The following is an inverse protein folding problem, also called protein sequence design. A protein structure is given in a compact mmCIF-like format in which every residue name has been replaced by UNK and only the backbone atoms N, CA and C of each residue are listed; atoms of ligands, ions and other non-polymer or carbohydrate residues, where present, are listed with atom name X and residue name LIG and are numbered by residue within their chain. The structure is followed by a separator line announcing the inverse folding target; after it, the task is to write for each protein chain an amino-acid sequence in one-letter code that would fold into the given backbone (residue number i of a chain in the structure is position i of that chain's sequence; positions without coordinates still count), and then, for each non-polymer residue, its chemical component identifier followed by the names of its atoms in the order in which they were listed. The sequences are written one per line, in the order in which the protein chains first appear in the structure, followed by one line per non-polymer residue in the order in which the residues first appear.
data_IF_464840901096
#
_entry.id   IF_464840901096
#
_cell.length_a   1.000
_cell.length_b   1.000
_cell.length_c   1.000
_cell.angle_alpha   90.00
_cell.angle_beta   90.00
_cell.angle_gamma   90.00
#
_symmetry.space_group_name_H-M   'P 1'
#
loop_
_entity.id
_entity.type
_entity.pdbx_description
1 polymer ?
#
# COMPACT_ATOMS: atom_id res chain seq x y z
N UNK A 1 38.06 -3.19 -16.96
CA UNK A 1 37.88 -1.69 -16.97
C UNK A 1 37.49 -1.04 -15.27
N UNK A 2 38.95 -0.95 -14.78
CA UNK A 2 38.30 -0.33 -13.35
C UNK A 2 37.47 0.49 -13.44
N UNK A 3 36.22 0.30 -12.89
CA UNK A 3 35.26 1.55 -12.23
C UNK A 3 35.90 2.78 -11.13
N UNK A 4 36.40 4.22 -11.81
CA UNK A 4 37.43 4.63 -10.88
C UNK A 4 36.56 4.78 -9.55
N UNK A 5 38.21 4.72 -8.51
CA UNK A 5 37.77 4.65 -7.01
C UNK A 5 36.74 5.54 -6.58
N UNK A 6 35.96 6.53 -6.59
CA UNK A 6 35.22 7.26 -6.64
C UNK A 6 33.50 6.64 -6.74
N UNK A 7 33.21 6.02 -7.83
CA UNK A 7 31.97 5.48 -8.53
C UNK A 7 32.19 4.22 -7.28
N UNK A 8 32.98 3.66 -6.95
CA UNK A 8 32.80 2.03 -6.51
C UNK A 8 32.56 2.83 -4.60
N UNK A 9 33.00 4.07 -4.35
CA UNK A 9 32.40 4.07 -3.16
C UNK A 9 31.10 4.74 -3.02
N UNK A 10 30.67 5.40 -3.51
CA UNK A 10 29.14 6.04 -4.20
C UNK A 10 28.08 5.05 -3.85
N UNK A 11 28.67 3.43 -4.44
CA UNK A 11 27.29 2.17 -4.80
C UNK A 11 27.72 1.55 -2.99
N UNK A 12 28.69 1.48 -2.58
CA UNK A 12 29.07 0.82 -1.26
C UNK A 12 28.23 2.31 -0.03
N UNK A 13 28.49 3.42 -0.35
CA UNK A 13 27.49 4.19 0.34
C UNK A 13 26.42 4.05 0.14
N UNK A 14 25.42 3.65 -1.28
CA UNK A 14 24.14 3.54 -1.39
C UNK A 14 23.30 2.38 -0.81
N UNK A 15 24.17 1.00 -1.07
CA UNK A 15 23.97 -0.02 -0.34
C UNK A 15 23.86 0.24 1.05
N UNK A 16 24.54 0.75 2.04
CA UNK A 16 24.53 0.84 3.41
C UNK A 16 23.12 1.69 3.77
N UNK A 17 22.78 2.74 2.24
CA UNK A 17 21.90 3.95 2.49
C UNK A 17 20.55 2.92 2.54
N UNK A 18 20.49 1.55 1.54
CA UNK A 18 19.64 0.97 1.33
C UNK A 18 19.29 -0.27 2.70
N UNK A 19 20.39 -0.62 3.04
CA UNK A 19 20.26 -1.31 4.31
C UNK A 19 19.49 -0.83 5.67
N UNK A 20 19.94 0.60 5.38
CA UNK A 20 19.35 1.43 6.63
C UNK A 20 17.64 1.45 6.20
N UNK A 21 17.13 2.10 4.98
CA UNK A 21 15.85 2.08 4.69
C UNK A 21 15.52 0.86 4.74
N UNK A 22 15.70 -0.42 4.19
CA UNK A 22 15.00 -1.51 4.82
C UNK A 22 15.03 -1.40 6.72
N UNK A 23 16.04 -1.68 7.51
CA UNK A 23 16.12 -1.37 8.72
C UNK A 23 14.32 -0.44 9.30
N UNK A 24 14.27 0.75 8.59
CA UNK A 24 13.76 1.51 8.99
C UNK A 24 12.23 1.37 8.55
N UNK A 25 11.79 0.40 7.63
CA UNK A 25 10.68 -0.37 7.06
C UNK A 25 10.52 -1.27 7.83
N UNK A 26 10.97 -1.90 7.71
CA UNK A 26 10.64 -3.30 9.28
C UNK A 26 10.53 -2.87 10.31
N UNK A 27 11.27 -1.82 11.03
CA UNK A 27 10.76 -0.91 12.44
C UNK A 27 9.31 -0.50 12.01
N UNK A 28 9.35 0.33 11.41
CA UNK A 28 7.96 0.85 10.94
C UNK A 28 6.89 -0.32 11.05
N UNK A 29 6.79 -1.48 10.27
CA UNK A 29 5.80 -2.48 10.24
C UNK A 29 5.61 -3.00 11.18
N UNK A 30 6.71 -3.35 11.92
CA UNK A 30 6.12 -3.73 13.45
C UNK A 30 5.05 -2.92 14.38
N UNK A 31 5.27 -1.57 14.39
CA UNK A 31 4.27 -0.32 14.38
C UNK A 31 2.94 -0.41 13.64
N UNK A 32 3.28 -1.08 12.57
CA UNK A 32 1.80 -1.05 11.82
C UNK A 32 1.15 -2.49 12.17
N UNK A 33 1.64 -3.52 12.48
CA UNK A 33 1.11 -4.69 12.82
C UNK A 33 0.80 -4.53 13.90
N UNK A 34 0.78 -3.77 15.06
CA UNK A 34 0.71 -3.35 16.54
C UNK A 34 -0.37 -3.02 16.75
N UNK A 35 -0.34 -1.52 15.42
CA UNK A 35 -1.87 -0.69 15.48
C UNK A 35 -2.69 -1.63 15.01
N UNK A 36 -2.62 -2.77 13.95
CA UNK A 36 -3.37 -3.45 13.50
C UNK A 36 -3.83 -4.53 14.66
N UNK A 37 -3.43 -4.96 15.63
CA UNK A 37 -3.37 -5.86 16.48
C UNK A 37 -4.65 -5.46 17.61
N UNK A 38 -3.86 -3.66 18.03
CA UNK A 38 -5.01 -2.91 18.89
C UNK A 38 -6.11 -2.32 18.35
N UNK A 39 -6.49 -2.20 16.98
CA UNK A 39 -7.79 -2.33 16.26
C UNK A 39 -8.49 -3.32 16.47
N UNK A 40 -8.25 -4.39 16.48
CA UNK A 40 -8.59 -5.72 15.91
C UNK A 40 -9.19 -6.52 17.62
N UNK A 41 -8.26 -6.02 18.53
CA UNK A 41 -9.09 -6.31 19.96
C UNK A 41 -10.08 -5.23 20.65
N UNK A 42 -10.06 -4.22 20.09
CA UNK A 42 -11.51 -3.04 19.80
C UNK A 42 -12.57 -3.47 19.30
N UNK A 43 -12.25 -4.05 17.81
CA UNK A 43 -13.49 -4.24 17.29
C UNK A 43 -12.71 -5.24 16.26
N UNK A 44 -13.45 -6.69 16.09
CA UNK A 44 -12.73 -7.10 15.16
C UNK A 44 -13.10 -7.68 13.69
N UNK A 45 -13.91 -6.36 13.60
CA UNK A 45 -14.34 -5.72 12.29
C UNK A 45 -13.68 -4.16 12.06
N UNK A 46 -13.01 -4.14 12.24
CA UNK A 46 -12.32 -2.53 12.16
C UNK A 46 -11.66 -2.58 11.04
N UNK A 47 -12.16 -1.56 10.35
CA UNK A 47 -11.46 -1.09 9.08
C UNK A 47 -9.70 -0.42 9.94
N UNK A 48 -8.54 -1.61 8.90
CA UNK A 48 -7.45 -1.44 9.09
C UNK A 48 -6.85 -0.59 8.19
N UNK A 49 -7.87 0.12 7.25
CA UNK A 49 -6.91 0.97 6.06
C UNK A 49 -8.01 2.42 6.74
N UNK A 50 -6.95 3.53 6.51
CA UNK A 50 -7.46 4.72 7.18
C UNK A 50 -7.01 5.63 6.10
N UNK A 51 -7.77 5.89 5.02
CA UNK A 51 -7.57 6.43 3.88
C UNK A 51 -6.98 8.32 4.41
N UNK A 52 -7.89 8.73 5.57
CA UNK A 52 -7.31 10.61 5.51
C UNK A 52 -6.15 10.44 6.26
N UNK A 53 -5.31 9.31 7.00
CA UNK A 53 -4.69 9.16 7.62
C UNK A 53 -2.89 8.79 6.43
N UNK A 54 -2.99 8.45 5.73
CA UNK A 54 -2.06 8.35 4.73
C UNK A 54 -2.18 9.40 3.74
N UNK A 55 -3.22 10.37 3.34
CA UNK A 55 -3.09 11.58 2.81
C UNK A 55 -2.31 12.67 3.36
N UNK A 56 -2.72 12.68 5.09
CA UNK A 56 -1.86 13.45 6.14
C UNK A 56 -0.25 13.11 6.00
N UNK A 57 0.33 11.79 6.22
CA UNK A 57 1.48 11.38 6.05
C UNK A 57 2.09 12.05 4.75
N UNK A 58 1.80 11.74 3.72
CA UNK A 58 2.75 12.04 1.98
C UNK A 58 2.55 13.47 2.51
N UNK A 59 1.40 14.57 3.17
CA UNK A 59 1.70 16.04 2.58
C UNK A 59 2.87 16.58 3.73
N UNK A 60 2.64 15.90 4.82
CA UNK A 60 3.86 16.13 5.65
C UNK A 60 4.99 16.15 5.63
N UNK A 61 4.89 15.09 4.61
CA UNK A 61 6.75 14.02 4.37
C UNK A 61 7.13 15.23 2.93
N UNK A 62 6.28 15.68 2.12
CA UNK A 62 6.52 16.84 1.14
C UNK A 62 6.34 17.98 1.88
N UNK A 63 6.15 18.37 2.64
CA UNK A 63 6.32 19.58 3.30
C UNK A 63 7.52 19.68 4.11
N UNK A 64 7.88 18.63 4.07
CA UNK A 64 9.37 18.44 5.30
C UNK A 64 10.49 18.34 4.41
N UNK A 65 10.38 17.71 3.16
CA UNK A 65 11.20 17.27 2.03
C UNK A 65 12.24 19.01 1.65
N UNK A 66 13.28 19.11 2.06
CA UNK A 66 13.77 20.28 2.03
C UNK A 66 14.67 19.48 0.60
N UNK A 67 14.65 18.24 -0.35
CA UNK A 67 15.67 18.04 -1.47
C UNK A 67 16.41 17.21 -1.11
N UNK A 68 17.28 16.76 -1.81
CA UNK A 68 17.50 16.55 -3.29
C UNK A 68 16.13 15.62 -4.28
N UNK A 69 15.72 14.74 -3.11
CA UNK A 69 14.55 14.24 -3.78
C UNK A 69 13.19 14.45 -4.36
N UNK A 70 12.89 14.40 -5.65
CA UNK A 70 11.30 14.93 -6.22
C UNK A 70 10.37 14.98 -5.00
N UNK A 71 10.04 15.77 -4.70
CA UNK A 71 8.92 16.09 -3.74
C UNK A 71 7.34 15.31 -4.05
N UNK A 72 7.23 15.66 -5.83
CA UNK A 72 6.02 14.52 -6.34
C UNK A 72 6.38 13.14 -6.00
N UNK A 73 7.88 11.87 -5.78
CA UNK A 73 7.99 11.10 -5.76
C UNK A 73 7.49 10.24 -4.81
N UNK A 74 7.85 11.38 -3.81
CA UNK A 74 7.38 10.91 -2.56
C UNK A 74 6.01 10.31 -2.08
N UNK A 75 4.81 11.08 -2.85
CA UNK A 75 3.62 10.16 -3.18
C UNK A 75 3.57 8.87 -3.23
N UNK A 76 4.39 8.92 -4.83
CA UNK A 76 4.58 7.16 -4.97
C UNK A 76 5.07 6.30 -4.35
N UNK A 77 6.27 6.56 -3.42
CA UNK A 77 6.88 5.93 -2.48
C UNK A 77 6.66 5.45 -1.49
N UNK A 78 6.01 6.27 -0.71
CA UNK A 78 5.17 6.20 0.14
C UNK A 78 3.76 5.14 -0.06
N UNK A 79 2.89 5.61 -1.12
CA UNK A 79 1.66 4.91 -1.19
C UNK A 79 2.02 3.55 -1.08
N UNK A 80 3.40 2.70 -1.83
CA UNK A 80 3.86 1.12 -2.03
C UNK A 80 4.07 1.14 -0.71
N UNK A 81 5.00 1.86 0.09
CA UNK A 81 5.18 1.10 1.34
C UNK A 81 4.48 1.23 2.39
N UNK A 82 2.88 1.45 2.42
CA UNK A 82 1.64 1.46 2.99
C UNK A 82 0.84 0.42 2.52
N UNK A 83 0.83 0.28 0.95
CA UNK A 83 0.10 -1.10 0.46
C UNK A 83 1.11 -2.13 1.00
N UNK A 84 2.49 -2.38 1.21
CA UNK A 84 2.81 -3.03 1.60
C UNK A 84 2.90 -3.56 3.01
N UNK A 85 2.36 -2.30 3.93
CA UNK A 85 2.44 -2.58 5.05
C UNK A 85 0.96 -2.77 5.43
N UNK A 86 0.16 -2.71 4.90
CA UNK A 86 -1.46 -2.97 4.81
C UNK A 86 -1.54 -4.57 4.55
N UNK A 87 -0.87 -4.93 3.49
CA UNK A 87 -0.74 -6.53 3.34
C UNK A 87 -0.35 -7.33 4.42
N UNK A 88 0.29 -6.94 5.30
CA UNK A 88 1.14 -7.81 6.90
C UNK A 88 -0.09 -7.64 7.91
N UNK A 89 -0.89 -6.63 7.63
CA UNK A 89 -2.32 -6.86 8.86
C UNK A 89 -3.64 -8.01 8.61
N UNK A 90 -3.27 -8.38 7.20
CA UNK A 90 -4.29 -9.27 6.47
C UNK A 90 -4.53 -8.88 4.70
N UNK A 91 -4.80 -9.64 3.82
CA UNK A 91 -4.79 -9.04 2.69
C UNK A 91 -6.52 -8.63 2.26
N UNK A 92 -6.37 -7.02 1.50
CA UNK A 92 -7.22 -7.14 0.78
C UNK A 92 -8.20 -7.69 -0.04
N UNK A 93 -9.35 -8.35 0.30
CA UNK A 93 -10.16 -8.98 -0.69
C UNK A 93 -10.82 -8.07 -1.04
N UNK A 94 -11.23 -7.96 -2.32
CA UNK A 94 -11.79 -6.89 -3.46
C UNK A 94 -12.41 -7.52 -4.26
N UNK A 95 -13.82 -7.70 -4.35
CA UNK A 95 -14.65 -7.77 -5.62
C UNK A 95 -14.58 -7.19 -6.84
N UNK A 96 -14.24 -7.37 -8.15
CA UNK A 96 -14.84 -6.06 -8.73
C UNK A 96 -15.79 -6.75 -9.96
N UNK A 97 -16.71 -5.52 -10.77
CA UNK A 97 -17.09 -6.19 -12.08
C UNK A 97 -16.28 -6.70 -13.08
N UNK A 98 -16.77 -7.73 -13.72
CA UNK A 98 -15.93 -8.13 -15.00
C UNK A 98 -15.08 -8.87 -15.16
N UNK A 99 -14.26 -9.27 -16.09
CA UNK A 99 -12.93 -10.05 -16.01
C UNK A 99 -11.75 -9.12 -15.64
N UNK A 100 -10.58 -9.90 -15.75
CA UNK A 100 -9.28 -8.77 -15.67
C UNK A 100 -8.70 -8.34 -16.51
N UNK A 101 -8.13 -6.99 -15.71
CA UNK A 101 -7.60 -5.68 -17.29
C UNK A 101 -8.77 -5.12 -17.63
N UNK A 102 -10.05 -5.14 -17.18
CA UNK A 102 -11.17 -4.46 -17.06
C UNK A 102 -11.18 -2.99 -16.73
N UNK A 103 -11.66 -2.06 -17.23
CA UNK A 103 -11.96 -0.56 -16.10
C UNK A 103 -12.06 -0.98 -14.66
N UNK A 104 -13.15 -1.56 -14.49
CA UNK A 104 -13.30 -1.56 -12.39
C UNK A 104 -12.13 -2.36 -12.44
N UNK A 105 -11.49 -3.32 -13.20
CA UNK A 105 -10.36 -4.18 -12.53
C UNK A 105 -8.99 -2.84 -12.24
N UNK A 106 -8.81 -2.23 -13.38
CA UNK A 106 -7.40 -1.05 -13.34
C UNK A 106 -7.90 -0.35 -12.30
N UNK A 107 -9.38 0.26 -11.95
CA UNK A 107 -9.31 1.24 -10.71
C UNK A 107 -9.85 0.57 -9.34
N UNK A 108 -10.16 -0.99 -9.52
CA UNK A 108 -9.75 -1.65 -7.90
C UNK A 108 -8.57 -1.37 -7.89
N UNK A 109 -7.55 -1.64 -9.14
CA UNK A 109 -5.70 -1.66 -8.24
C UNK A 109 -5.49 -0.67 -8.19
N UNK A 110 -5.51 0.49 -8.63
CA UNK A 110 -5.41 2.23 -8.77
C UNK A 110 -5.74 2.54 -7.34
N UNK A 111 -6.74 1.56 -6.26
CA UNK A 111 -7.55 2.11 -5.01
C UNK A 111 -6.74 1.52 -3.92
N UNK A 112 -6.70 -0.17 -4.38
CA UNK A 112 -6.31 -0.93 -3.41
C UNK A 112 -4.92 -1.69 -3.08
N UNK A 113 -4.29 -0.94 -4.35
CA UNK A 113 -2.61 -1.06 -4.74
C UNK A 113 -2.27 -2.55 -4.72
N UNK A 114 -1.34 -3.18 -5.22
CA UNK A 114 -0.77 -4.44 -6.12
C UNK A 114 -0.85 -5.86 -4.96
N UNK A 115 -1.07 -5.43 -3.58
CA UNK A 115 -0.90 -6.37 -2.71
C UNK A 115 -2.21 -6.82 -2.33
N UNK A 116 -3.59 -6.43 -3.21
CA UNK A 116 -4.88 -7.04 -2.63
C UNK A 116 -5.17 -8.32 -3.22
N UNK A 117 -5.83 -9.30 -2.55
CA UNK A 117 -6.70 -10.21 -3.15
C UNK A 117 -7.68 -10.06 -4.42
N UNK A 118 -7.45 -9.79 -5.52
CA UNK A 118 -8.88 -9.56 -6.42
C UNK A 118 -9.69 -10.72 -6.76
N UNK A 119 -10.95 -10.56 -6.78
CA UNK A 119 -11.89 -11.75 -7.25
C UNK A 119 -12.81 -10.87 -8.30
N UNK A 120 -12.93 -11.52 -9.45
CA UNK A 120 -13.52 -10.98 -10.79
C UNK A 120 -15.12 -11.70 -10.53
N UNK A 121 -16.28 -10.91 -10.30
CA UNK A 121 -17.54 -11.01 -10.59
C UNK A 121 -18.48 -11.19 -11.38
N UNK A 122 -19.24 -11.64 -11.97
CA UNK A 122 -20.13 -11.47 -13.02
C UNK A 122 -21.33 -10.18 -12.82
N UNK A 123 -21.34 -10.00 -12.13
CA UNK A 123 -22.62 -8.99 -11.71
C UNK A 123 -22.55 -8.35 -11.05
N UNK A 124 -22.96 -6.71 -11.25
CA UNK A 124 -23.53 -5.82 -9.55
C UNK A 124 -23.81 -6.57 -8.20
N UNK A 125 -24.84 -6.90 -8.67
CA UNK A 125 -25.50 -7.90 -7.35
C UNK A 125 -24.59 -8.79 -7.51
N UNK A 126 -23.83 -9.53 -7.87
CA UNK A 126 -22.71 -10.53 -7.41
C UNK A 126 -21.47 -9.56 -6.24
N UNK A 127 -21.36 -8.46 -6.54
CA UNK A 127 -20.06 -7.71 -6.17
C UNK A 127 -20.93 -6.93 -4.72
N UNK A 128 -22.14 -6.67 -4.64
CA UNK A 128 -22.95 -6.84 -3.22
C UNK A 128 -23.06 -7.46 -2.45
N UNK A 129 -23.44 -8.84 -2.98
CA UNK A 129 -23.89 -9.85 -2.53
C UNK A 129 -22.37 -10.65 -1.55
N UNK A 130 -21.30 -10.41 -2.08
CA UNK A 130 -20.08 -10.70 -1.94
C UNK A 130 -19.70 -9.97 -0.97
N UNK A 131 -19.72 -8.79 -0.11
CA UNK A 131 -19.86 -7.60 0.36
C UNK A 131 -20.74 -7.77 1.82
N UNK A 132 -21.77 -8.01 0.95
CA UNK A 132 -22.64 -8.18 2.62
C UNK A 132 -22.57 -9.32 3.21
N UNK A 133 -22.07 -10.47 2.32
CA UNK A 133 -21.75 -12.11 2.55
C UNK A 133 -20.49 -11.84 3.86
N UNK A 134 -19.67 -10.76 3.98
CA UNK A 134 -18.29 -10.78 4.52
C UNK A 134 -17.31 -12.02 3.54
N UNK A 135 -17.50 -12.07 2.43
CA UNK A 135 -16.97 -12.59 1.62
C UNK A 135 -15.28 -12.25 1.07
N UNK A 136 -15.92 -11.02 0.74
CA UNK A 136 -14.93 -9.87 0.34
C UNK A 136 -15.10 -8.61 1.08
N UNK A 137 -13.98 -7.74 0.91
CA UNK A 137 -14.11 -6.88 1.90
C UNK A 137 -14.39 -5.58 1.38
N UNK A 138 -13.82 -5.39 -0.02
CA UNK A 138 -14.48 -4.22 -0.40
C UNK A 138 -14.99 -4.84 -2.34
N UNK A 139 -16.18 -4.27 -2.91
CA UNK A 139 -16.78 -4.29 -4.02
C UNK A 139 -16.22 -3.07 -4.95
N UNK A 140 -15.51 -3.34 -6.06
CA UNK A 140 -16.02 -2.26 -6.87
C UNK A 140 -16.62 -2.10 -8.54
N UNK A 141 -17.78 -1.19 -9.00
CA UNK A 141 -18.80 -1.42 -9.38
C UNK A 141 -18.79 -0.03 -10.28
N UNK A 142 -18.70 -0.15 -11.89
CA UNK A 142 -18.99 1.32 -12.17
C UNK A 142 -19.91 2.14 -12.34
N UNK A 143 -20.31 3.30 -12.52
CA UNK A 143 -21.29 4.13 -12.26
C UNK A 143 -21.38 5.53 -13.32
#
# INVERSE_FOLDING_TARGET
MELPEDMQQCRQEIDRLDDEILNILNERSQYVIKIGHLKKQQDSSAHLHTPGREVAIVERLMRKNPGPFPSEALRHVYREIMSASLSLEGTQTVAYLGPPATFTHLAAMRKFGGSADYVAVNSIKDVFDEVERGRMRFGVVPI
#
